data_IF_625274244248
#
_entry.id   IF_625274244248
#
_cell.length_a   1.000
_cell.length_b   1.000
_cell.length_c   1.000
_cell.angle_alpha   90.00
_cell.angle_beta   90.00
_cell.angle_gamma   90.00
#
_symmetry.space_group_name_H-M   'P 1'
#
loop_
_entity.id
_entity.type
_entity.pdbx_description
1 polymer ?
#
# COMPACT_ATOMS: atom_id res chain seq x y z
N UNK A 1 34.44 -19.56 6.46
CA UNK A 1 32.96 -19.81 6.32
C UNK A 1 31.98 -18.51 6.87
N UNK A 2 33.07 -18.08 7.04
CA UNK A 2 31.84 -16.88 7.79
C UNK A 2 32.10 -15.67 6.44
N UNK A 3 32.68 -15.31 6.02
CA UNK A 3 32.48 -14.73 4.80
C UNK A 3 31.46 -14.40 3.79
N UNK A 4 31.49 -15.91 3.29
CA UNK A 4 30.05 -16.32 2.08
C UNK A 4 28.83 -16.02 2.57
N UNK A 5 28.48 -16.32 3.46
CA UNK A 5 27.30 -16.33 4.72
C UNK A 5 26.95 -14.64 4.56
N UNK A 6 27.91 -13.63 5.13
CA UNK A 6 27.70 -12.53 5.17
C UNK A 6 27.13 -11.96 3.98
N UNK A 7 27.69 -12.08 2.64
CA UNK A 7 27.67 -11.62 0.98
C UNK A 7 26.18 -12.17 0.89
N UNK A 8 25.45 -13.33 1.09
CA UNK A 8 24.20 -13.88 1.17
C UNK A 8 23.63 -13.16 1.61
N UNK A 9 23.25 -12.93 2.96
CA UNK A 9 23.01 -11.48 3.96
C UNK A 9 22.76 -10.47 2.95
N UNK A 10 23.83 -9.78 2.46
CA UNK A 10 23.59 -8.70 2.06
C UNK A 10 22.97 -8.11 1.07
N UNK A 11 23.37 -9.21 0.30
CA UNK A 11 22.82 -9.33 -1.32
C UNK A 11 20.75 -9.91 -1.56
N UNK A 12 20.93 -10.77 -0.47
CA UNK A 12 19.12 -10.61 -0.02
C UNK A 12 18.45 -9.47 0.44
N UNK A 13 18.95 -8.72 1.37
CA UNK A 13 18.60 -7.61 1.97
C UNK A 13 18.25 -6.47 1.01
N UNK A 14 19.26 -6.25 -0.15
CA UNK A 14 19.95 -5.31 -0.98
C UNK A 14 18.31 -5.56 -1.81
N UNK A 15 17.90 -6.53 -2.34
CA UNK A 15 16.64 -7.48 -3.01
C UNK A 15 15.68 -6.97 -2.53
N UNK A 16 15.82 -7.08 -0.63
CA UNK A 16 14.20 -6.83 -0.58
C UNK A 16 14.08 -5.24 -0.23
N UNK A 17 15.30 -4.62 -0.49
CA UNK A 17 15.19 -2.85 0.23
C UNK A 17 14.93 -2.39 -1.72
N UNK A 18 15.25 -2.96 -2.32
CA UNK A 18 14.57 -2.38 -3.69
C UNK A 18 13.69 -2.74 -4.35
N UNK A 19 13.08 -4.20 -3.94
CA UNK A 19 11.57 -4.28 -4.00
C UNK A 19 10.62 -3.71 -3.30
N UNK A 20 10.98 -3.31 -1.98
CA UNK A 20 10.51 -2.24 -1.29
C UNK A 20 9.80 -1.02 -1.89
N UNK A 21 11.24 -0.46 -2.34
CA UNK A 21 11.12 0.87 -2.51
C UNK A 21 10.23 0.98 -3.89
N UNK A 22 10.54 -0.12 -5.07
CA UNK A 22 10.08 -0.11 -5.97
C UNK A 22 8.19 -0.27 -5.50
N UNK A 23 8.05 -1.48 -4.91
CA UNK A 23 6.46 -1.08 -4.75
C UNK A 23 5.69 0.38 -3.61
N UNK A 24 6.87 0.54 -3.05
CA UNK A 24 6.49 1.86 -2.45
C UNK A 24 5.72 3.00 -3.32
N UNK A 25 7.18 2.97 -4.55
CA UNK A 25 6.61 4.25 -5.45
C UNK A 25 5.57 3.67 -6.67
N UNK A 26 5.30 2.66 -6.74
CA UNK A 26 3.97 2.03 -7.63
C UNK A 26 3.05 2.53 -6.99
N UNK A 27 2.69 1.78 -5.47
CA UNK A 27 1.47 2.17 -4.39
C UNK A 27 1.23 4.07 -4.70
N UNK A 28 2.12 4.44 -4.56
CA UNK A 28 1.94 5.96 -4.60
C UNK A 28 1.49 6.44 -6.06
N UNK A 29 2.04 6.37 -6.90
CA UNK A 29 1.71 6.71 -8.33
C UNK A 29 0.34 6.28 -8.56
N UNK A 30 -0.33 5.02 -8.36
CA UNK A 30 -1.48 4.03 -8.86
C UNK A 30 -2.57 5.03 -7.83
N UNK A 31 -2.33 5.50 -6.46
CA UNK A 31 -3.28 6.09 -5.73
C UNK A 31 -2.96 7.92 -6.67
N UNK A 32 -2.49 8.62 -7.19
CA UNK A 32 -2.44 9.45 -7.48
C UNK A 32 -2.72 9.34 -9.13
N UNK A 33 -2.66 8.54 -9.58
CA UNK A 33 -3.63 8.17 -11.20
C UNK A 33 -5.47 7.93 -10.39
N UNK A 34 -5.29 7.02 -9.55
CA UNK A 34 -6.78 6.98 -9.02
C UNK A 34 -7.54 8.15 -8.84
N UNK A 35 -6.37 8.82 -8.37
CA UNK A 35 -7.03 10.64 -8.10
C UNK A 35 -7.46 11.72 -9.10
N UNK A 36 -6.65 11.22 -9.81
CA UNK A 36 -6.49 11.99 -11.15
C UNK A 36 -7.84 11.01 -12.29
N UNK A 37 -8.07 10.02 -12.33
CA UNK A 37 -8.89 9.61 -13.34
C UNK A 37 -10.12 9.20 -12.82
N UNK A 38 -10.42 8.53 -11.51
CA UNK A 38 -11.60 8.29 -10.88
C UNK A 38 -12.48 9.67 -10.27
N UNK A 39 -13.87 9.09 -10.34
CA UNK A 39 -14.73 10.21 -9.51
C UNK A 39 -15.01 9.21 -7.87
N UNK A 40 -14.86 10.07 -7.26
CA UNK A 40 -15.27 9.67 -5.26
C UNK A 40 -16.57 8.84 -5.51
N UNK A 41 -16.06 7.63 -5.01
CA UNK A 41 -17.78 6.75 -4.65
C UNK A 41 -18.25 6.12 -5.97
N UNK A 42 -17.47 6.85 -6.79
CA UNK A 42 -18.08 6.01 -8.64
C UNK A 42 -17.54 4.82 -8.93
N UNK A 43 -17.64 3.69 -8.78
CA UNK A 43 -17.88 2.42 -9.41
C UNK A 43 -17.49 2.58 -10.89
N UNK A 44 -16.30 2.29 -11.70
CA UNK A 44 -15.56 2.11 -12.91
C UNK A 44 -15.30 0.46 -12.88
N UNK A 45 -16.38 -0.26 -14.16
CA UNK A 45 -16.38 -1.92 -14.10
C UNK A 45 -14.88 -2.14 -15.29
N UNK A 46 -13.91 -2.80 -14.73
CA UNK A 46 -12.42 -2.79 -15.77
C UNK A 46 -13.02 -4.45 -16.39
N UNK A 47 -13.16 -5.15 -15.56
CA UNK A 47 -13.64 -7.02 -16.03
C UNK A 47 -14.87 -7.37 -15.47
N UNK A 48 -15.81 -8.51 -15.57
CA UNK A 48 -17.07 -8.29 -14.99
C UNK A 48 -16.55 -8.95 -13.71
N UNK A 49 -17.36 -8.47 -12.39
CA UNK A 49 -16.54 -8.95 -11.08
C UNK A 49 -15.88 -7.70 -10.66
N UNK A 50 -15.02 -7.00 -11.48
CA UNK A 50 -13.83 -6.35 -10.71
C UNK A 50 -14.39 -4.66 -11.17
N UNK A 51 -14.30 -3.62 -9.86
CA UNK A 51 -14.47 -2.04 -10.29
C UNK A 51 -13.36 -1.78 -9.49
N UNK A 52 -12.90 -0.82 -10.45
CA UNK A 52 -12.22 0.55 -9.39
C UNK A 52 -12.79 1.21 -9.18
N UNK A 53 -12.19 2.05 -7.86
CA UNK A 53 -13.75 2.96 -7.13
C UNK A 53 -12.72 3.53 -6.04
N UNK A 54 -12.69 4.95 -6.14
CA UNK A 54 -12.30 5.89 -5.43
C UNK A 54 -13.02 5.75 -4.11
N UNK A 55 -12.05 5.30 -3.03
CA UNK A 55 -12.64 5.55 -1.56
C UNK A 55 -10.95 6.38 -0.78
N UNK A 56 -11.76 7.02 0.29
CA UNK A 56 -10.72 7.43 1.16
C UNK A 56 -10.76 6.50 2.40
N UNK A 57 -9.92 5.82 2.62
CA UNK A 57 -10.02 4.86 4.05
C UNK A 57 -9.32 5.38 5.23
N UNK A 58 -10.31 5.80 6.10
CA UNK A 58 -9.38 6.37 7.00
C UNK A 58 -9.26 5.73 8.48
N UNK A 59 -8.75 4.40 8.38
CA UNK A 59 -8.35 2.77 9.09
C UNK A 59 -9.48 2.26 10.15
N UNK A 60 -11.20 2.24 9.43
CA UNK A 60 -11.73 1.65 10.02
C UNK A 60 -12.34 0.33 10.02
N UNK A 61 -10.89 -0.67 9.49
CA UNK A 61 -11.43 -1.59 8.77
C UNK A 61 -11.72 -2.62 9.86
N UNK A 62 -11.98 -2.16 10.95
CA UNK A 62 -12.30 -3.25 12.43
C UNK A 62 -13.49 -2.30 12.85
N UNK A 63 -14.58 -2.78 12.91
CA UNK A 63 -15.21 -1.53 13.65
C UNK A 63 -15.37 -1.26 15.00
N UNK A 64 -14.84 -2.46 15.73
CA UNK A 64 -14.41 -2.76 17.24
C UNK A 64 -13.22 -1.85 17.57
N UNK A 65 -12.38 -1.21 16.53
CA UNK A 65 -11.29 -0.48 16.90
C UNK A 65 -11.90 1.57 16.75
N UNK A 66 -12.80 1.65 15.99
CA UNK A 66 -13.51 2.59 15.92
C UNK A 66 -13.51 3.73 16.66
N UNK A 67 -13.62 3.50 17.97
CA UNK A 67 -13.45 4.17 18.98
C UNK A 67 -12.04 4.15 20.15
N UNK A 68 -11.23 3.14 19.21
CA UNK A 68 -9.91 3.51 19.50
C UNK A 68 -9.14 4.79 19.83
N UNK A 69 -9.42 6.11 19.55
CA UNK A 69 -9.14 7.21 19.47
C UNK A 69 -8.41 7.68 18.32
N UNK A 70 -8.37 7.12 17.28
CA UNK A 70 -7.86 7.72 15.63
C UNK A 70 -6.43 7.38 15.69
N UNK A 71 -5.31 7.27 16.40
CA UNK A 71 -4.38 6.72 16.66
C UNK A 71 -4.42 6.43 14.90
N UNK A 72 -4.83 5.58 14.56
CA UNK A 72 -4.78 5.20 13.19
C UNK A 72 -4.71 6.37 11.74
N UNK A 73 -4.77 7.57 12.06
CA UNK A 73 -4.26 8.63 11.31
C UNK A 73 -3.42 9.18 11.49
N UNK A 74 -2.60 8.96 12.90
CA UNK A 74 -1.18 9.32 13.50
C UNK A 74 -0.15 8.52 12.39
N UNK A 75 -0.36 7.36 12.66
CA UNK A 75 0.46 6.36 12.22
C UNK A 75 0.18 5.89 11.24
N UNK A 76 -0.93 6.13 9.92
CA UNK A 76 -1.38 5.45 8.72
C UNK A 76 -1.69 6.28 7.68
N UNK A 77 -2.38 7.94 8.40
CA UNK A 77 -2.89 8.96 7.61
C UNK A 77 -1.30 9.54 6.77
#
# INVERSE_FOLDING_TARGET
>A
MYTIAGFRVVKRAVICYTVVVLLFLLDQYSKQLAESLLSYNQPVAVIPGLNMTLLYNRGAAFSFLSDAGGWQQWLLG
#
